data_IF_134494693130
#
_entry.id   IF_134494693130
#
_cell.length_a   1.000
_cell.length_b   1.000
_cell.length_c   1.000
_cell.angle_alpha   90.00
_cell.angle_beta   90.00
_cell.angle_gamma   90.00
#
_symmetry.space_group_name_H-M   'P 1'
#
loop_
_entity.id
_entity.type
_entity.pdbx_description
1 polymer ?
#
# COMPACT_ATOMS: atom_id res chain seq x y z
N UNK A 1 0.77 3.19 -0.93
CA UNK A 1 0.93 4.19 -1.95
C UNK A 1 0.17 4.17 -2.92
N UNK A 2 -0.85 3.26 -3.56
CA UNK A 2 -2.09 2.96 -4.21
C UNK A 2 -3.27 4.40 -4.03
N UNK A 3 -3.68 4.24 -2.50
CA UNK A 3 -3.85 5.27 -1.70
C UNK A 3 -3.85 6.90 -1.88
N UNK A 4 -2.78 7.56 -1.72
CA UNK A 4 -2.16 8.73 -2.46
C UNK A 4 -2.21 8.97 -3.54
N UNK A 5 -1.99 7.57 -4.35
CA UNK A 5 -2.00 8.34 -5.96
C UNK A 5 -3.96 8.79 -6.32
N UNK A 6 -4.88 7.76 -5.97
CA UNK A 6 -6.07 7.75 -5.84
C UNK A 6 -6.96 9.64 -5.16
N UNK A 7 -6.05 9.68 -4.30
CA UNK A 7 -6.35 10.81 -3.29
C UNK A 7 -6.09 12.13 -4.22
N UNK A 8 -4.44 11.94 -4.71
CA UNK A 8 -4.51 12.69 -5.72
C UNK A 8 -5.11 13.05 -7.16
N UNK A 9 -5.50 12.06 -7.70
CA UNK A 9 -5.94 12.33 -9.03
C UNK A 9 -7.21 12.70 -8.48
N UNK A 10 -8.30 12.25 -7.70
CA UNK A 10 -9.11 12.93 -6.85
C UNK A 10 -9.03 14.66 -6.82
N UNK A 11 -8.23 14.86 -6.07
CA UNK A 11 -8.07 15.97 -5.52
C UNK A 11 -7.45 17.16 -7.08
N UNK A 12 -6.95 16.55 -8.23
CA UNK A 12 -6.57 17.33 -9.21
C UNK A 12 -7.25 17.05 -10.43
N UNK A 13 -8.21 16.28 -10.55
CA UNK A 13 -8.58 15.94 -11.41
C UNK A 13 -10.72 15.20 -10.91
N UNK A 14 -11.47 16.39 -9.78
CA UNK A 14 -12.52 15.93 -9.30
C UNK A 14 -13.75 15.45 -10.15
N UNK A 15 -13.91 16.27 -11.15
CA UNK A 15 -15.02 15.73 -12.16
C UNK A 15 -14.78 14.20 -12.77
N UNK A 16 -13.48 13.33 -12.97
CA UNK A 16 -13.32 12.36 -13.18
C UNK A 16 -13.29 11.14 -12.00
N UNK A 17 -13.74 11.28 -11.34
CA UNK A 17 -13.57 10.51 -9.81
C UNK A 17 -15.32 10.86 -9.31
N UNK A 18 -15.84 9.74 -9.75
CA UNK A 18 -17.42 9.71 -9.39
C UNK A 18 -17.54 9.45 -7.61
N UNK A 19 -16.91 8.60 -7.16
CA UNK A 19 -16.60 8.00 -5.28
C UNK A 19 -15.23 7.99 -5.08
N UNK A 20 -14.37 7.61 -4.27
CA UNK A 20 -13.67 7.20 -3.78
C UNK A 20 -13.33 6.17 -2.27
N UNK A 21 -12.38 5.49 -2.82
CA UNK A 21 -12.18 4.69 -1.30
C UNK A 21 -10.64 5.03 -0.89
N UNK A 22 -10.45 4.63 -0.11
CA UNK A 22 -8.81 4.93 0.55
C UNK A 22 -8.95 4.30 1.74
N UNK A 23 -8.14 3.22 1.52
CA UNK A 23 -7.33 2.01 2.40
C UNK A 23 -6.24 2.36 3.31
N UNK A 24 -6.46 2.55 4.65
CA UNK A 24 -5.27 2.20 5.79
C UNK A 24 -4.07 3.70 5.27
N UNK A 25 -4.08 4.93 4.64
CA UNK A 25 -3.16 5.65 4.25
C UNK A 25 -3.85 7.50 4.69
N UNK A 26 -3.24 8.12 5.29
CA UNK A 26 -3.19 9.11 5.91
C UNK A 26 -2.73 10.30 4.53
N UNK A 27 -3.47 11.36 3.67
CA UNK A 27 -2.92 12.17 3.08
C UNK A 27 -1.68 13.72 3.61
N UNK A 28 -1.49 13.27 5.13
CA UNK A 28 -0.62 14.16 5.35
C UNK A 28 0.60 13.36 5.93
N UNK A 29 -0.04 12.30 6.77
CA UNK A 29 0.95 11.50 7.38
C UNK A 29 1.49 9.74 6.91
N UNK A 30 2.97 10.09 6.90
CA UNK A 30 3.34 8.67 6.84
C UNK A 30 3.98 8.39 8.01
N UNK A 31 3.61 6.67 8.38
CA UNK A 31 4.24 6.21 9.42
C UNK A 31 6.23 6.25 9.66
N UNK A 32 6.65 6.28 10.73
CA UNK A 32 8.13 6.56 10.91
C UNK A 32 8.56 4.98 10.21
N UNK A 33 7.86 3.73 10.69
CA UNK A 33 8.72 2.51 10.14
C UNK A 33 8.61 2.76 8.16
N UNK A 34 7.59 3.66 7.27
CA UNK A 34 8.07 4.11 6.46
C UNK A 34 8.63 5.04 6.10
N UNK A 35 9.51 5.79 7.39
CA UNK A 35 10.18 7.11 6.59
C UNK A 35 11.45 7.55 7.69
N UNK A 36 11.46 7.01 9.01
CA UNK A 36 12.89 6.65 9.80
C UNK A 36 13.67 5.79 9.74
N UNK A 37 12.80 4.85 10.22
CA UNK A 37 13.16 3.25 10.06
C UNK A 37 13.59 2.61 9.36
N UNK A 38 13.28 2.94 7.83
CA UNK A 38 14.27 2.48 6.53
C UNK A 38 14.01 1.18 6.31
N UNK A 39 12.56 0.78 6.74
CA UNK A 39 12.48 -0.65 6.95
C UNK A 39 12.23 -1.15 5.06
N UNK A 40 11.04 -0.01 4.62
CA UNK A 40 11.53 -0.09 3.07
C UNK A 40 12.79 -0.94 2.61
N UNK A 41 13.46 0.48 2.60
CA UNK A 41 15.29 0.21 2.28
C UNK A 41 15.46 -1.02 2.52
N UNK A 42 15.29 -1.65 4.07
CA UNK A 42 16.68 -3.03 4.32
C UNK A 42 15.71 -4.55 3.20
N UNK A 43 14.16 -4.17 3.61
CA UNK A 43 13.52 -5.00 2.22
C UNK A 43 14.31 -5.31 1.16
N UNK A 44 13.94 -3.48 0.62
CA UNK A 44 14.46 -3.39 -0.94
C UNK A 44 16.11 -4.24 -1.61
N UNK A 45 16.97 -4.38 0.33
CA UNK A 45 18.26 -4.40 -0.14
C UNK A 45 18.18 -5.59 -0.01
N UNK A 46 17.54 -6.88 0.80
CA UNK A 46 17.50 -8.14 0.83
C UNK A 46 16.79 -8.80 -0.50
N UNK A 47 16.14 -8.07 -1.28
CA UNK A 47 15.15 -8.44 -2.78
C UNK A 47 16.50 -8.27 -3.78
N UNK A 48 17.83 -7.60 -3.75
CA UNK A 48 18.77 -7.54 -4.38
C UNK A 48 19.41 -8.80 -4.11
N UNK A 49 19.44 -9.37 -3.06
CA UNK A 49 20.24 -10.70 -2.82
C UNK A 49 19.48 -11.83 -3.35
N UNK A 50 18.37 -11.60 -3.66
CA UNK A 50 17.82 -13.14 -4.21
C UNK A 50 18.00 -13.36 -5.48
N UNK A 51 17.77 -12.32 -6.48
CA UNK A 51 17.97 -13.02 -7.59
C UNK A 51 19.02 -13.53 -8.18
N UNK A 52 20.75 -13.30 -7.59
CA UNK A 52 21.92 -14.04 -8.11
C UNK A 52 22.27 -15.07 -7.42
N UNK A 53 21.15 -15.73 -6.41
CA UNK A 53 21.00 -16.95 -5.93
C UNK A 53 20.30 -18.05 -6.89
N UNK A 54 19.10 -17.62 -7.56
CA UNK A 54 18.32 -18.38 -8.12
C UNK A 54 18.65 -18.82 -9.35
N UNK A 55 18.68 -20.28 -9.52
CA UNK A 55 19.31 -20.90 -10.95
C UNK A 55 18.02 -21.15 -11.93
N UNK A 56 18.27 -20.38 -13.41
CA UNK A 56 16.96 -20.47 -13.96
C UNK A 56 16.52 -21.63 -14.44
N UNK A 57 16.77 -22.88 -13.91
CA UNK A 57 16.59 -24.26 -14.33
C UNK A 57 15.64 -24.75 -13.08
N UNK A 58 15.59 -23.58 -12.32
CA UNK A 58 14.54 -24.07 -10.89
C UNK A 58 13.23 -24.48 -11.56
N UNK A 59 12.05 -24.66 -11.15
CA UNK A 59 10.47 -24.43 -11.22
C UNK A 59 10.40 -23.19 -10.47
N UNK A 60 9.06 -22.84 -10.88
CA UNK A 60 9.29 -21.16 -10.59
C UNK A 60 8.53 -21.81 -8.40
N UNK A 61 7.99 -22.38 -8.68
CA UNK A 61 7.81 -22.93 -6.69
C UNK A 61 9.02 -23.24 -6.51
N UNK A 62 10.18 -24.10 -6.90
CA UNK A 62 11.28 -24.20 -5.58
C UNK A 62 12.27 -22.46 -5.91
N UNK A 63 11.96 -21.85 -7.10
CA UNK A 63 12.56 -20.44 -6.72
C UNK A 63 12.52 -19.97 -5.68
N UNK A 64 10.53 -20.01 -5.63
CA UNK A 64 9.88 -19.03 -4.64
C UNK A 64 10.42 -19.41 -3.13
N UNK A 65 10.25 -20.88 -3.33
CA UNK A 65 10.87 -21.13 -2.00
C UNK A 65 11.87 -21.14 -1.42
N UNK A 66 12.93 -20.78 -2.51
CA UNK A 66 14.46 -20.38 -2.17
C UNK A 66 14.92 -19.13 -1.40
N UNK A 67 13.95 -18.41 -2.40
CA UNK A 67 14.17 -17.18 -2.14
C UNK A 67 13.21 -16.77 -0.65
N UNK A 68 12.79 -17.58 -0.14
CA UNK A 68 11.57 -16.78 0.91
C UNK A 68 12.73 -17.77 2.41
N UNK A 69 13.45 -18.67 2.11
CA UNK A 69 15.14 -18.76 3.04
C UNK A 69 16.15 -17.59 2.58
N UNK A 70 16.03 -17.33 1.74
CA UNK A 70 17.03 -16.41 1.36
C UNK A 70 16.47 -15.05 2.59
N UNK A 71 15.42 -14.75 2.07
CA UNK A 71 14.77 -13.77 2.69
C UNK A 71 14.52 -13.58 4.27
N UNK A 72 14.00 -14.99 4.88
CA UNK A 72 14.13 -15.05 6.13
C UNK A 72 14.98 -14.37 7.59
N UNK A 73 16.32 -14.06 7.24
CA UNK A 73 16.54 -13.45 8.42
C UNK A 73 16.65 -11.82 7.91
N UNK A 74 16.37 -11.55 7.03
CA UNK A 74 16.39 -9.80 7.00
C UNK A 74 14.59 -9.48 6.89
N UNK A 75 13.81 -10.42 6.62
CA UNK A 75 12.55 -10.18 6.60
C UNK A 75 11.71 -11.03 7.58
N UNK A 76 11.34 -11.18 9.40
CA UNK A 76 11.34 -12.12 9.91
C UNK A 76 9.87 -12.30 9.91
N UNK A 77 8.44 -11.50 9.14
CA UNK A 77 7.73 -11.75 9.00
C UNK A 77 7.20 -12.40 7.46
N UNK A 78 6.75 -13.81 7.80
CA UNK A 78 6.33 -14.66 7.01
C UNK A 78 5.48 -14.09 5.78
N UNK A 79 4.82 -13.31 6.50
CA UNK A 79 2.69 -12.08 5.60
C UNK A 79 4.02 -11.15 4.51
N UNK A 80 4.95 -10.56 4.79
CA UNK A 80 5.36 -10.35 4.04
C UNK A 80 6.29 -10.38 3.40
N UNK A 81 7.00 -10.97 3.64
CA UNK A 81 7.84 -12.07 2.85
C UNK A 81 6.55 -12.84 1.78
N UNK A 82 5.79 -13.64 1.71
CA UNK A 82 4.47 -13.95 0.18
C UNK A 82 4.41 -12.88 -0.27
N UNK A 83 4.17 -11.62 0.32
CA UNK A 83 3.49 -10.52 -0.61
C UNK A 83 4.68 -9.86 -1.26
N UNK A 84 6.31 -9.58 -0.79
CA UNK A 84 7.38 -9.26 -2.03
C UNK A 84 7.75 -10.63 -2.90
N UNK A 85 7.59 -12.09 -2.17
CA UNK A 85 7.56 -12.90 -3.64
C UNK A 85 6.52 -13.01 -4.72
N UNK A 86 4.85 -12.86 -4.06
CA UNK A 86 4.25 -12.69 -5.15
C UNK A 86 4.45 -11.97 -6.22
N UNK A 87 5.73 -10.94 -6.25
CA UNK A 87 6.06 -10.23 -7.90
C UNK A 87 7.47 -10.75 -8.25
N UNK A 88 7.80 -12.45 -7.33
CA UNK A 88 8.77 -13.22 -8.70
C UNK A 88 8.18 -13.80 -9.27
N UNK A 89 9.36 -13.74 -10.83
CA UNK A 89 9.03 -14.44 -11.93
C UNK A 89 9.53 -14.89 -12.67
N UNK A 90 9.51 -15.96 -13.58
CA UNK A 90 10.26 -16.42 -14.44
C UNK A 90 10.79 -15.80 -15.52
N UNK A 91 11.65 -14.93 -15.96
CA UNK A 91 11.71 -14.60 -17.40
C UNK A 91 12.10 -15.28 -18.17
N UNK A 92 11.90 -14.89 -19.40
CA UNK A 92 12.70 -16.47 -20.57
C UNK A 92 13.80 -16.64 -20.05
N UNK A 93 14.92 -16.02 -19.44
CA UNK A 93 16.49 -16.52 -18.96
C UNK A 93 16.84 -16.41 -18.04
N UNK A 94 15.99 -15.78 -16.64
CA UNK A 94 16.55 -15.43 -15.39
C UNK A 94 15.13 -15.19 -14.77
N UNK A 95 15.24 -15.24 -13.84
CA UNK A 95 14.47 -15.02 -12.40
C UNK A 95 14.28 -13.75 -12.21
N UNK A 96 13.09 -12.74 -12.18
CA UNK A 96 13.13 -11.32 -12.19
C UNK A 96 12.03 -10.42 -11.19
N UNK A 97 12.14 -9.40 -10.69
CA UNK A 97 10.91 -8.65 -10.18
C UNK A 97 10.05 -8.11 -10.94
N UNK A 98 8.75 -8.30 -10.73
CA UNK A 98 8.44 -7.70 -11.76
C UNK A 98 7.88 -6.43 -12.14
N UNK A 99 8.34 -5.44 -11.04
CA UNK A 99 8.04 -4.42 -10.67
C UNK A 99 9.69 -3.94 -10.77
N UNK A 100 9.75 -2.55 -11.37
CA UNK A 100 11.35 -2.18 -11.04
C UNK A 100 11.91 -1.80 -10.26
N UNK A 101 12.81 -2.70 -8.97
CA UNK A 101 13.09 -2.53 -8.09
C UNK A 101 14.31 -1.19 -8.08
N UNK A 102 15.18 -1.36 -8.59
CA UNK A 102 16.05 -0.42 -8.64
C UNK A 102 15.82 0.98 -8.70
N UNK A 103 14.58 1.21 -10.17
CA UNK A 103 14.22 2.02 -10.25
C UNK A 103 12.91 2.88 -8.46
N UNK A 104 12.27 1.91 -8.21
CA UNK A 104 11.64 2.08 -6.64
C UNK A 104 12.95 2.59 -5.72
N UNK A 105 14.06 1.80 -5.70
CA UNK A 105 15.29 2.08 -4.27
C UNK A 105 15.35 3.76 -5.15
N UNK A 106 15.71 3.87 -6.20
CA UNK A 106 16.41 5.23 -6.25
C UNK A 106 15.17 6.31 -6.08
N UNK A 107 14.31 6.03 -6.33
CA UNK A 107 13.36 6.95 -6.01
C UNK A 107 12.17 7.09 -5.13
N UNK A 108 12.26 6.12 -3.97
CA UNK A 108 11.78 5.95 -2.82
C UNK A 108 11.40 7.27 -1.92
N UNK A 109 12.34 8.21 -1.48
CA UNK A 109 12.12 9.32 -1.42
C UNK A 109 10.65 10.14 -2.08
N UNK A 110 11.04 10.33 -3.07
CA UNK A 110 10.26 11.24 -3.81
C UNK A 110 8.97 10.50 -4.14
N UNK A 111 8.86 9.05 -3.74
CA UNK A 111 7.78 8.20 -3.97
C UNK A 111 6.61 8.47 -2.81
N UNK A 112 7.48 8.38 -1.44
CA UNK A 112 7.05 8.33 -0.35
C UNK A 112 6.51 9.66 0.10
N UNK A 113 6.93 11.26 -0.73
CA UNK A 113 6.81 12.34 -0.33
C UNK A 113 5.40 12.39 -1.06
N UNK A 114 4.60 13.15 -0.22
CA UNK A 114 3.09 13.58 -0.59
C UNK A 114 3.19 14.70 -1.05
N UNK A 115 2.85 15.31 -2.53
CA UNK A 115 2.77 16.04 -2.95
C UNK A 115 2.04 17.57 -2.17
N UNK A 116 2.75 18.60 -2.40
CA UNK A 116 1.62 19.79 -1.52
C UNK A 116 0.58 19.84 -2.03
N UNK A 117 -0.61 19.50 -1.91
CA UNK A 117 -1.87 19.43 -2.57
C UNK A 117 -2.85 20.85 -1.64
N UNK A 118 -2.46 21.43 -0.92
CA UNK A 118 -2.98 22.48 0.02
C UNK A 118 -4.02 23.08 -0.77
N UNK A 119 -5.12 23.65 -0.16
CA UNK A 119 -6.02 24.08 -1.23
C UNK A 119 -6.75 23.40 -1.93
N UNK A 120 -6.53 22.08 -2.38
CA UNK A 120 -7.62 21.80 -2.91
C UNK A 120 -8.61 20.68 -1.74
N UNK A 121 -9.59 20.76 -2.64
CA UNK A 121 -10.65 20.33 -2.19
C UNK A 121 -11.51 19.24 -3.55
N UNK A 122 -11.91 17.93 -2.81
CA UNK A 122 -12.93 16.67 -3.48
C UNK A 122 -14.00 16.49 -2.61
N UNK A 123 -14.88 17.26 -3.45
CA UNK A 123 -16.53 17.63 -2.57
C UNK A 123 -17.49 16.00 -2.92
N UNK A 124 -16.52 15.07 -3.55
CA UNK A 124 -17.58 13.93 -4.10
C UNK A 124 -17.26 12.61 -2.78
N UNK A 125 -17.98 11.77 -2.51
CA UNK A 125 -17.75 10.88 -1.37
C UNK A 125 -16.56 9.89 -1.35
N UNK A 126 -16.55 9.89 -0.30
CA UNK A 126 -15.04 9.41 -0.03
C UNK A 126 -15.42 8.51 0.94
N UNK A 127 -14.70 7.16 1.06
CA UNK A 127 -15.14 6.29 2.33
C UNK A 127 -13.07 6.12 2.60
N UNK A 128 -12.82 6.03 3.53
CA UNK A 128 -11.54 5.98 4.21
C UNK A 128 -11.87 4.85 5.72
N UNK A 129 -10.97 3.59 4.92
CA UNK A 129 -11.07 2.26 5.33
C UNK A 129 -9.40 2.56 6.05
N UNK A 130 -9.55 2.82 7.71
CA UNK A 130 -8.44 2.23 8.33
C UNK A 130 -8.33 1.16 8.90
N UNK A 131 -7.37 0.65 9.39
CA UNK A 131 -6.76 -0.48 10.18
C UNK A 131 -7.02 -0.31 11.91
N UNK A 132 -7.94 -0.74 12.73
CA UNK A 132 -7.74 -0.58 13.80
C UNK A 132 -6.55 -0.47 14.85
N UNK A 133 -5.69 -1.42 14.19
CA UNK A 133 -4.53 -1.84 14.96
C UNK A 133 -3.18 -1.00 14.19
N UNK A 134 -3.26 -0.34 13.26
CA UNK A 134 -2.69 0.49 11.99
C UNK A 134 -2.39 1.73 12.57
N UNK A 135 -0.81 2.05 12.59
CA UNK A 135 -0.63 3.06 12.27
C UNK A 135 -0.27 4.46 11.54
N UNK A 136 -1.59 4.07 10.74
CA UNK A 136 -1.25 4.87 9.45
C UNK A 136 -2.09 5.95 9.19
N UNK A 137 -3.41 5.63 9.77
CA UNK A 137 -3.71 6.54 10.11
C UNK A 137 -4.64 6.88 11.51
N UNK A 138 -4.31 7.63 12.13
CA UNK A 138 -5.13 8.18 13.54
C UNK A 138 -6.14 8.97 13.45
N UNK A 139 -6.38 9.75 14.89
CA UNK A 139 -7.59 10.62 14.92
C UNK A 139 -7.19 11.76 14.84
N UNK A 140 -5.42 12.00 15.09
CA UNK A 140 -4.97 13.63 14.97
C UNK A 140 -5.21 13.53 12.71
N UNK A 141 -5.39 12.41 12.29
CA UNK A 141 -4.97 13.20 10.75
C UNK A 141 -6.43 13.23 10.19
N UNK A 142 -7.49 12.84 10.90
CA UNK A 142 -9.08 12.98 10.74
C UNK A 142 -9.42 14.74 10.10
N UNK A 143 -9.31 15.50 11.16
CA UNK A 143 -8.76 16.94 10.28
C UNK A 143 -8.57 17.26 9.06
N UNK A 144 -7.01 17.23 9.16
CA UNK A 144 -6.71 17.43 7.74
C UNK A 144 -7.04 16.16 6.43
N UNK A 145 -7.73 15.23 6.70
CA UNK A 145 -8.60 13.93 5.58
C UNK A 145 -9.98 14.78 5.34
N UNK A 146 -10.75 15.38 6.43
CA UNK A 146 -12.23 16.30 6.00
C UNK A 146 -11.49 17.60 5.30
N UNK A 147 -10.27 18.20 5.79
CA UNK A 147 -10.01 20.04 4.65
C UNK A 147 -9.94 19.45 3.30
N UNK A 148 -9.56 18.09 2.67
CA UNK A 148 -8.91 17.96 1.88
C UNK A 148 -10.72 16.99 0.91
N UNK A 149 -11.11 16.16 1.93
CA UNK A 149 -12.11 15.70 1.60
C UNK A 149 -13.48 15.52 2.42
N UNK A 150 -14.41 16.48 2.69
CA UNK A 150 -15.17 17.52 3.13
C UNK A 150 -16.41 16.24 3.54
N UNK A 151 -16.83 15.58 2.36
CA UNK A 151 -17.57 14.18 2.63
C UNK A 151 -16.88 12.76 2.94
N UNK A 152 -15.98 12.92 3.64
CA UNK A 152 -15.02 11.70 4.39
C UNK A 152 -16.18 10.93 5.18
N UNK A 153 -16.41 9.84 5.33
CA UNK A 153 -16.51 8.86 5.78
C UNK A 153 -14.96 8.23 6.27
N UNK A 154 -14.87 7.86 7.63
CA UNK A 154 -13.52 7.89 8.26
C UNK A 154 -13.97 6.40 9.23
N UNK A 155 -13.52 5.00 8.52
CA UNK A 155 -14.38 3.84 9.91
C UNK A 155 -13.16 2.92 9.92
N UNK A 156 -13.00 2.38 11.23
CA UNK A 156 -11.86 1.85 11.50
C UNK A 156 -12.25 0.37 11.75
N UNK A 157 -11.79 -0.30 10.98
CA UNK A 157 -11.63 -2.13 11.24
C UNK A 157 -11.26 -2.41 12.68
N UNK A 158 -12.04 -2.99 13.51
CA UNK A 158 -11.12 -3.52 14.49
C UNK A 158 -10.59 -4.43 14.43
N UNK A 159 -9.02 -5.25 14.90
CA UNK A 159 -8.58 -6.00 14.96
C UNK A 159 -7.73 -6.49 13.66
N UNK A 160 -7.93 -5.30 12.53
CA UNK A 160 -7.07 -5.30 11.25
C UNK A 160 -5.71 -4.21 11.42
N UNK A 161 -4.70 -4.60 10.85
CA UNK A 161 -3.16 -4.20 10.72
C UNK A 161 -3.67 -3.22 9.77
N UNK A 162 -2.38 -3.22 8.62
CA UNK A 162 -2.20 -2.30 7.61
C UNK A 162 -3.20 -3.15 6.21
N UNK A 163 -2.69 -4.26 6.19
CA UNK A 163 -3.45 -4.90 5.04
C UNK A 163 -5.26 -5.23 5.49
N UNK A 164 -6.12 -3.75 6.04
CA UNK A 164 -7.15 -3.97 5.81
C UNK A 164 -8.12 -5.37 5.19
N UNK A 165 -7.67 -5.50 4.14
CA UNK A 165 -8.23 -6.27 2.96
C UNK A 165 -8.02 -7.67 3.07
N UNK A 166 -7.00 -7.88 3.80
CA UNK A 166 -6.12 -9.50 4.03
C UNK A 166 -6.70 -9.70 5.31
N UNK A 167 -6.27 -9.13 6.55
CA UNK A 167 -6.95 -9.07 7.57
C UNK A 167 -8.24 -9.28 8.03
N UNK A 168 -9.37 -9.02 7.71
CA UNK A 168 -10.60 -8.76 7.28
C UNK A 168 -11.49 -8.32 6.35
N UNK A 169 -10.98 -9.34 5.92
CA UNK A 169 -11.67 -9.43 3.84
C UNK A 169 -13.50 -9.34 4.04
N UNK A 170 -14.15 -9.71 4.28
CA UNK A 170 -15.66 -9.93 4.37
C UNK A 170 -16.00 -8.38 5.23
N UNK A 171 -15.24 -7.98 6.14
CA UNK A 171 -15.79 -6.10 6.73
C UNK A 171 -15.15 -5.11 5.85
N UNK A 172 -14.71 -5.45 4.88
CA UNK A 172 -13.55 -4.82 3.95
C UNK A 172 -14.77 -4.70 2.93
N UNK A 173 -15.15 -6.12 2.61
CA UNK A 173 -16.02 -6.01 1.15
C UNK A 173 -17.42 -4.93 1.49
N UNK A 174 -17.92 -5.84 2.68
CA UNK A 174 -19.05 -5.11 3.05
C UNK A 174 -19.17 -3.52 3.11
N UNK A 175 -17.82 -2.82 3.81
CA UNK A 175 -18.39 -1.36 3.90
C UNK A 175 -17.82 -0.85 2.16
N UNK A 176 -16.56 -1.98 1.48
CA UNK A 176 -17.06 -1.25 0.16
C UNK A 176 -18.42 -1.38 -0.79
N UNK A 177 -18.73 -2.98 -0.34
CA UNK A 177 -20.47 -3.10 -1.37
C UNK A 177 -21.23 -1.82 -0.86
N UNK A 178 -21.76 -1.73 0.05
CA UNK A 178 -22.51 -0.70 1.22
C UNK A 178 -22.02 0.94 0.74
N UNK A 179 -20.64 1.50 0.51
CA UNK A 179 -20.39 2.83 -0.35
C UNK A 179 -20.48 2.49 -1.69
N UNK A 180 -20.82 2.00 -2.45
CA UNK A 180 -20.39 1.09 -3.99
C UNK A 180 -22.29 1.21 -4.03
N UNK A 181 -23.25 0.98 -3.27
CA UNK A 181 -24.63 0.53 -2.89
C UNK A 181 -25.06 1.94 -3.34
N UNK A 182 -24.83 2.77 -1.95
CA UNK A 182 -25.26 4.10 -1.91
C UNK A 182 -25.66 5.28 -2.76
N UNK A 183 -26.34 5.04 -3.58
CA UNK A 183 -27.19 6.24 -4.62
C UNK A 183 -26.98 7.36 -3.92
N UNK A 184 -26.36 8.58 -4.29
CA UNK A 184 -26.48 9.71 -3.99
C UNK A 184 -27.84 10.47 -4.31
N UNK A 185 -28.24 10.49 -3.52
CA UNK A 185 -29.63 11.50 -4.03
C UNK A 185 -28.87 12.97 -3.73
#
# INVERSE_FOLDING_TARGET
MGGRTAMTFALTRPSMVERLVVVDVSPVTMPSIVTTDNVLVSHMNAMDTVLPQLSPDMSSPAARKEADRILTSDIPEAGVRQFLLANLQKGERLYEWQFNLKALKQNLPKIIQMHDLKGLSYDGNSLFICGGDSPYVSKRDHSAIREQFPKAEIVYVKGAGHWVHADKPAEFLDLVKKFLADTAT
#
